data_IF_702641984735
#
_entry.id   IF_702641984735
#
_cell.length_a   1.000
_cell.length_b   1.000
_cell.length_c   1.000
_cell.angle_alpha   90.00
_cell.angle_beta   90.00
_cell.angle_gamma   90.00
#
_symmetry.space_group_name_H-M   'P 1'
#
loop_
_entity.id
_entity.type
_entity.pdbx_description
1 polymer ?
#
# COMPACT_ATOMS: atom_id res chain seq x y z
N UNK A 1 11.73 -1.42 -7.48
CA UNK A 1 10.59 -1.43 -6.31
C UNK A 1 9.40 -1.69 -7.10
N UNK A 2 8.11 -2.40 -7.01
CA UNK A 2 7.13 -2.64 -7.58
C UNK A 2 5.93 -2.14 -6.30
N UNK A 3 5.12 -1.08 -6.69
CA UNK A 3 4.30 -0.33 -5.80
C UNK A 3 3.23 -0.53 -6.02
N UNK A 4 2.04 -0.99 -5.00
CA UNK A 4 0.82 -1.34 -5.17
C UNK A 4 0.25 -0.42 -4.19
N UNK A 5 0.18 0.94 -3.98
CA UNK A 5 -0.98 1.68 -3.43
C UNK A 5 -0.66 3.22 -4.18
N UNK A 6 -1.89 3.92 -4.68
CA UNK A 6 -2.36 5.17 -5.34
C UNK A 6 -1.75 6.36 -4.75
N UNK A 7 -1.24 7.34 -5.73
CA UNK A 7 -0.73 8.90 -5.23
C UNK A 7 -2.13 9.32 -5.53
N UNK A 8 -2.15 10.07 -4.18
CA UNK A 8 -3.22 11.25 -4.35
C UNK A 8 -2.10 12.77 -4.67
N UNK A 9 -2.37 13.02 -6.22
CA UNK A 9 -1.31 14.36 -5.99
C UNK A 9 -1.63 15.76 -5.22
N UNK A 10 -2.63 15.77 -4.28
CA UNK A 10 -3.14 16.53 -3.67
C UNK A 10 -2.69 16.70 -2.69
N UNK A 11 -2.19 15.49 -1.65
CA UNK A 11 -1.28 15.32 -0.25
C UNK A 11 -0.06 15.52 -0.03
N UNK A 12 0.53 15.32 -1.09
CA UNK A 12 2.06 15.13 -0.90
C UNK A 12 3.05 13.87 -1.10
N UNK A 13 4.00 13.78 -0.06
CA UNK A 13 4.42 12.42 -0.39
C UNK A 13 3.19 11.38 0.28
N UNK A 14 3.02 10.19 -0.43
CA UNK A 14 2.62 8.56 0.86
C UNK A 14 3.75 8.14 1.06
N UNK A 15 3.53 7.10 2.06
CA UNK A 15 4.52 6.26 3.00
C UNK A 15 4.93 5.85 1.65
N UNK A 16 4.74 4.97 1.00
CA UNK A 16 5.88 4.08 0.03
C UNK A 16 6.85 5.23 -0.86
N UNK A 17 6.43 6.22 -1.09
CA UNK A 17 7.27 7.45 -1.67
C UNK A 17 8.49 7.59 -0.55
N UNK A 18 8.14 8.07 0.73
CA UNK A 18 9.13 7.85 1.94
C UNK A 18 9.99 6.52 1.76
N UNK A 19 9.40 5.08 1.45
CA UNK A 19 10.07 4.18 2.12
C UNK A 19 10.87 4.45 0.18
N UNK A 20 10.95 4.44 -0.69
CA UNK A 20 11.51 4.57 -1.80
C UNK A 20 12.71 5.73 -1.91
N UNK A 21 12.15 6.84 -1.19
CA UNK A 21 13.52 7.32 -0.83
C UNK A 21 14.61 7.10 0.19
N UNK A 22 13.96 6.52 1.01
CA UNK A 22 15.22 5.92 1.83
C UNK A 22 15.76 4.15 1.17
N UNK A 23 15.38 3.85 0.26
CA UNK A 23 15.67 2.98 -0.69
C UNK A 23 16.55 3.36 -1.56
N UNK A 24 17.16 4.79 -1.76
CA UNK A 24 17.90 5.57 -2.68
C UNK A 24 17.30 6.06 -3.70
N UNK A 25 15.93 5.59 -4.03
CA UNK A 25 15.25 6.28 -5.01
C UNK A 25 14.95 7.80 -5.79
N UNK A 26 15.71 8.77 -6.64
CA UNK A 26 15.83 9.83 -6.26
C UNK A 26 14.63 10.60 -7.24
N UNK A 27 14.10 9.89 -7.84
CA UNK A 27 12.74 9.90 -8.38
C UNK A 27 11.43 9.03 -8.04
N UNK A 28 10.33 9.54 -8.25
CA UNK A 28 9.31 8.91 -7.75
C UNK A 28 9.26 7.52 -9.05
N UNK A 29 8.43 6.59 -8.23
CA UNK A 29 8.21 5.50 -9.06
C UNK A 29 6.83 5.99 -10.00
N UNK A 30 7.15 5.60 -11.43
CA UNK A 30 6.39 6.20 -12.21
C UNK A 30 4.79 5.14 -12.03
N UNK A 31 3.43 5.67 -12.63
CA UNK A 31 2.44 4.80 -12.80
C UNK A 31 2.83 4.22 -13.68
N UNK A 32 1.68 2.64 -13.55
CA UNK A 32 1.81 1.78 -14.44
C UNK A 32 1.43 2.15 -15.98
N UNK A 33 0.01 3.18 -15.58
CA UNK A 33 -0.54 3.74 -17.07
C UNK A 33 0.90 4.65 -18.09
N UNK A 34 1.20 4.99 -17.19
CA UNK A 34 2.77 5.93 -18.18
C UNK A 34 3.77 5.03 -18.27
N UNK A 35 4.32 4.13 -17.35
CA UNK A 35 5.24 3.70 -17.49
C UNK A 35 5.55 2.89 -18.68
N UNK A 36 7.05 2.29 -19.44
CA UNK A 36 6.78 2.18 -20.48
C UNK A 36 8.64 1.80 -20.40
N UNK A 37 9.04 0.90 -21.63
CA UNK A 37 10.08 0.52 -22.51
C UNK A 37 11.48 0.25 -21.33
N UNK A 38 12.31 1.30 -21.32
CA UNK A 38 13.25 0.59 -20.17
C UNK A 38 13.00 1.90 -19.21
N UNK A 39 12.19 2.39 -18.86
CA UNK A 39 11.80 2.83 -17.45
C UNK A 39 11.25 1.86 -16.46
N UNK A 40 10.75 1.06 -17.22
CA UNK A 40 9.84 0.06 -15.97
C UNK A 40 11.27 -1.12 -15.17
N UNK A 41 12.62 -0.64 -15.55
CA UNK A 41 13.41 -1.20 -14.90
C UNK A 41 13.89 -0.16 -13.85
N UNK A 42 12.92 0.87 -13.87
CA UNK A 42 13.37 1.83 -12.41
C UNK A 42 12.42 1.87 -11.15
N UNK A 43 11.47 0.54 -11.48
CA UNK A 43 10.22 0.40 -10.86
C UNK A 43 8.84 0.62 -11.01
N UNK A 44 7.73 0.39 -10.75
CA UNK A 44 6.43 0.31 -11.17
C UNK A 44 5.39 0.64 -10.58
N UNK A 45 4.17 1.51 -10.56
CA UNK A 45 3.52 1.51 -9.45
C UNK A 45 1.81 1.46 -10.27
N UNK A 46 1.28 0.20 -9.66
CA UNK A 46 0.49 -0.79 -10.19
C UNK A 46 -0.68 0.00 -9.47
N UNK A 47 -1.05 0.66 -8.18
CA UNK A 47 -1.73 0.99 -7.43
C UNK A 47 -3.26 1.86 -8.27
N UNK A 48 -4.13 1.58 -7.67
CA UNK A 48 -5.19 2.20 -8.07
C UNK A 48 -6.15 2.47 -6.88
N UNK A 49 -6.92 3.37 -6.85
CA UNK A 49 -7.86 4.46 -5.85
C UNK A 49 -8.71 3.44 -5.60
N UNK A 50 -9.41 3.45 -4.62
CA UNK A 50 -10.60 2.71 -4.37
C UNK A 50 -10.33 1.02 -4.45
N UNK A 51 -9.08 0.50 -4.85
CA UNK A 51 -9.00 -0.67 -5.37
C UNK A 51 -9.32 -1.39 -3.75
N UNK A 52 -9.46 -2.91 -3.51
CA UNK A 52 -9.70 -3.47 -2.92
C UNK A 52 -9.00 -5.06 -2.99
N UNK A 53 -8.63 -5.86 -2.03
CA UNK A 53 -8.12 -7.15 -2.46
C UNK A 53 -9.67 -8.14 -2.86
N UNK A 54 -10.65 -7.55 -3.10
CA UNK A 54 -11.51 -8.46 -3.55
C UNK A 54 -12.33 -7.20 -4.82
N UNK A 55 -12.41 -8.12 -6.41
CA UNK A 55 -12.63 -7.39 -7.51
C UNK A 55 -13.73 -6.73 -7.38
N UNK A 56 -15.14 -6.13 -6.25
CA UNK A 56 -16.19 -6.00 -6.31
C UNK A 56 -16.01 -4.73 -5.59
N UNK A 57 -14.75 -4.70 -4.89
CA UNK A 57 -14.78 -3.49 -3.71
C UNK A 57 -13.96 -2.22 -4.77
N UNK A 58 -15.21 -0.90 -4.05
CA UNK A 58 -14.57 0.38 -4.95
C UNK A 58 -15.08 0.41 -6.45
N UNK A 59 -15.72 -0.32 -6.60
CA UNK A 59 -16.58 -0.48 -8.27
C UNK A 59 -17.58 0.92 -7.82
N UNK A 60 -18.30 1.40 -6.94
CA UNK A 60 -19.44 2.43 -7.29
C UNK A 60 -18.65 3.63 -7.17
N UNK A 61 -17.64 3.92 -7.00
CA UNK A 61 -16.47 5.19 -6.86
C UNK A 61 -16.29 5.19 -8.26
N UNK A 62 -16.62 4.48 -9.30
CA UNK A 62 -15.57 4.40 -10.69
C UNK A 62 -15.19 3.80 -11.18
N UNK A 63 -14.11 3.70 -12.52
CA UNK A 63 -13.13 2.81 -12.89
C UNK A 63 -11.81 2.67 -11.76
N UNK A 64 -11.60 1.35 -11.64
CA UNK A 64 -10.40 1.28 -10.72
C UNK A 64 -10.17 -0.21 -11.16
N UNK A 65 -8.70 -0.47 -11.07
CA UNK A 65 -7.78 -1.50 -10.98
C UNK A 65 -7.87 -2.43 -9.46
N UNK A 66 -8.62 -3.59 -9.49
CA UNK A 66 -8.38 -4.69 -8.33
C UNK A 66 -7.19 -5.22 -8.34
N UNK A 67 -6.43 -5.41 -6.90
CA UNK A 67 -5.43 -6.37 -6.74
C UNK A 67 -5.36 -7.39 -7.50
N UNK A 68 -6.37 -7.84 -7.86
CA UNK A 68 -5.84 -9.43 -9.12
C UNK A 68 -5.48 -8.36 -10.64
N UNK A 69 -6.67 -7.13 -10.73
CA UNK A 69 -5.91 -6.55 -12.26
C UNK A 69 -4.37 -5.99 -11.88
N UNK A 70 -3.99 -5.75 -10.88
CA UNK A 70 -2.61 -4.92 -10.33
C UNK A 70 -1.65 -6.67 -11.03
N UNK A 71 -2.15 -7.30 -9.90
CA UNK A 71 -1.06 -8.78 -10.49
C UNK A 71 -1.29 -8.84 -11.87
N UNK A 72 -2.33 -8.75 -12.40
CA UNK A 72 -1.82 -8.77 -14.05
C UNK A 72 -1.22 -7.69 -14.92
N UNK A 73 -1.45 -6.51 -14.40
CA UNK A 73 -0.20 -5.40 -15.03
C UNK A 73 0.91 -5.79 -14.77
N UNK A 74 1.32 -6.54 -13.48
CA UNK A 74 2.55 -7.08 -12.96
C UNK A 74 3.38 -7.63 -13.99
N UNK A 75 2.08 -9.01 -14.64
CA UNK A 75 2.76 -10.10 -14.96
C UNK A 75 2.98 -9.44 -16.68
N UNK A 76 2.05 -8.85 -16.95
CA UNK A 76 2.76 -8.01 -18.48
C UNK A 76 3.82 -7.07 -18.16
N UNK A 77 3.85 -6.37 -17.18
CA UNK A 77 5.59 -5.72 -16.98
C UNK A 77 6.78 -7.20 -16.98
N UNK A 78 6.23 -8.04 -16.17
CA UNK A 78 7.55 -9.29 -16.36
C UNK A 78 7.76 -9.72 -17.97
N UNK A 79 6.60 -9.93 -18.59
CA UNK A 79 6.63 -10.54 -19.89
C UNK A 79 7.90 -9.33 -20.86
N UNK A 80 7.10 -7.35 -20.44
CA UNK A 80 8.16 -6.40 -21.23
C UNK A 80 9.70 -6.83 -20.84
N UNK A 81 9.72 -7.09 -19.59
CA UNK A 81 11.12 -7.05 -18.54
C UNK A 81 11.94 -8.23 -19.48
N UNK A 82 11.38 -9.36 -19.57
CA UNK A 82 12.23 -10.90 -20.09
C UNK A 82 12.37 -10.26 -21.87
N UNK A 83 11.35 -9.20 -22.33
CA UNK A 83 12.00 -9.02 -23.38
C UNK A 83 12.91 -8.12 -23.62
N UNK A 84 13.48 -7.21 -22.75
CA UNK A 84 13.96 -5.69 -22.17
C UNK A 84 15.15 -6.34 -21.84
N UNK A 85 15.16 -7.71 -21.12
CA UNK A 85 16.96 -8.12 -21.03
C UNK A 85 17.48 -9.44 -21.79
N UNK A 86 16.55 -10.23 -22.45
CA UNK A 86 16.40 -10.95 -23.76
C UNK A 86 16.78 -12.36 -22.95
N UNK A 87 16.14 -12.65 -22.08
CA UNK A 87 16.00 -14.18 -21.70
C UNK A 87 15.36 -14.37 -19.96
N UNK A 88 14.38 -14.96 -19.59
CA UNK A 88 14.01 -15.62 -18.10
C UNK A 88 14.36 -15.66 -17.06
N UNK A 89 15.92 -16.21 -17.38
CA UNK A 89 16.93 -16.41 -16.00
C UNK A 89 17.84 -14.96 -15.57
N UNK A 90 17.73 -13.96 -17.00
CA UNK A 90 18.17 -12.61 -16.50
C UNK A 90 16.89 -12.05 -15.70
N UNK A 91 15.71 -11.84 -16.19
CA UNK A 91 14.61 -11.59 -15.89
C UNK A 91 14.13 -12.14 -14.35
N UNK A 92 14.44 -13.29 -13.88
CA UNK A 92 14.22 -13.46 -12.83
C UNK A 92 15.43 -13.31 -11.43
N UNK A 93 16.63 -13.14 -12.37
CA UNK A 93 18.00 -12.23 -11.03
C UNK A 93 17.68 -10.97 -11.44
N UNK A 94 16.70 -10.36 -11.99
CA UNK A 94 16.56 -9.10 -11.82
C UNK A 94 15.32 -8.45 -10.82
N UNK A 95 14.11 -9.29 -11.21
CA UNK A 95 12.99 -9.40 -10.13
C UNK A 95 13.59 -9.61 -8.86
N UNK A 96 14.11 -10.88 -8.47
CA UNK A 96 14.49 -11.43 -7.23
C UNK A 96 14.92 -10.08 -6.13
N UNK A 97 15.86 -9.22 -6.93
CA UNK A 97 16.09 -7.99 -6.03
C UNK A 97 15.02 -6.89 -5.97
N UNK A 98 14.22 -7.32 -6.40
CA UNK A 98 12.92 -5.99 -6.38
C UNK A 98 12.15 -6.03 -4.99
N UNK A 99 11.74 -5.22 -4.65
CA UNK A 99 10.74 -4.87 -3.23
C UNK A 99 9.63 -4.77 -3.64
N UNK A 100 8.53 -5.50 -3.50
CA UNK A 100 7.58 -5.23 -3.40
C UNK A 100 6.57 -4.73 -2.04
N UNK A 101 5.92 -3.48 -2.13
CA UNK A 101 4.92 -2.95 -1.10
C UNK A 101 3.69 -3.18 -1.25
N UNK A 102 3.22 -3.49 -0.73
CA UNK A 102 1.21 -4.13 -1.06
C UNK A 102 0.80 -3.82 0.25
N UNK A 103 0.39 -2.49 0.37
CA UNK A 103 -0.81 -2.33 1.05
C UNK A 103 -2.36 -1.88 0.65
N UNK A 104 -2.80 -2.86 0.99
CA UNK A 104 -4.28 -2.96 0.54
C UNK A 104 -5.18 -3.60 1.39
N UNK A 105 -6.55 -3.71 1.18
CA UNK A 105 -7.66 -4.09 2.19
C UNK A 105 -8.81 -3.36 2.85
N UNK A 106 -8.18 -1.77 3.45
CA UNK A 106 -8.91 -0.71 4.29
C UNK A 106 -10.14 -0.52 3.36
N UNK A 107 -9.92 -0.41 1.66
CA UNK A 107 -11.11 -0.30 0.69
C UNK A 107 -12.28 -1.34 1.19
N UNK A 108 -11.63 -2.77 1.04
CA UNK A 108 -12.85 -3.96 1.25
C UNK A 108 -13.40 -3.50 2.38
N UNK A 109 -13.13 -3.17 3.66
CA UNK A 109 -14.04 -2.80 4.47
C UNK A 109 -14.89 -1.48 4.60
N UNK A 110 -14.27 -0.44 4.37
CA UNK A 110 -14.46 1.25 3.75
C UNK A 110 -15.69 1.22 2.74
N UNK A 111 -15.42 0.98 1.56
CA UNK A 111 -15.78 0.67 0.14
C UNK A 111 -16.61 -0.41 -0.28
N UNK A 112 -16.73 -1.17 0.67
CA UNK A 112 -17.74 -2.28 0.31
C UNK A 112 -18.30 -3.22 1.45
N UNK A 113 -18.15 -4.07 2.89
CA UNK A 113 -18.42 -4.39 3.90
C UNK A 113 -19.39 -3.65 4.51
N UNK A 114 -19.15 -2.25 4.62
CA UNK A 114 -19.67 -1.03 5.16
C UNK A 114 -20.92 -0.34 4.45
N UNK A 115 -20.82 -0.96 3.07
CA UNK A 115 -21.83 0.22 2.01
C UNK A 115 -22.95 -1.30 2.02
N UNK A 116 -23.82 -1.32 2.85
CA UNK A 116 -25.15 -2.51 2.58
C UNK A 116 -26.51 -1.97 1.96
N UNK A 117 -25.72 -0.64 0.88
CA UNK A 117 -26.64 0.21 0.04
C UNK A 117 -26.48 -0.18 -1.57
N UNK A 118 -25.03 -0.54 -1.43
CA UNK A 118 -24.20 -1.16 -2.56
C UNK A 118 -23.78 -2.48 -3.07
N UNK A 119 -23.20 -3.14 -1.57
CA UNK A 119 -22.84 -4.29 -1.93
C UNK A 119 -23.80 -5.54 -0.51
N UNK A 120 -23.97 -6.46 -0.78
CA UNK A 120 -24.42 -7.13 -0.28
C UNK A 120 -23.48 -8.04 1.18
N UNK A 121 -21.79 -7.56 1.19
CA UNK A 121 -20.86 -8.36 2.00
C UNK A 121 -21.14 -8.73 3.54
N UNK A 122 -21.71 -7.52 4.05
CA UNK A 122 -22.33 -7.67 5.33
C UNK A 122 -23.44 -7.96 5.90
N UNK A 123 -24.25 -8.50 4.64
CA UNK A 123 -25.61 -9.65 4.51
C UNK A 123 -25.02 -10.95 4.55
N UNK A 124 -23.58 -11.05 3.96
CA UNK A 124 -23.17 -12.44 3.68
C UNK A 124 -22.16 -13.13 4.56
N UNK A 125 -21.41 -12.37 5.15
CA UNK A 125 -20.60 -12.66 6.17
C UNK A 125 -20.62 -11.93 7.44
N UNK A 126 -20.38 -12.80 8.58
CA UNK A 126 -19.56 -11.74 9.68
C UNK A 126 -18.14 -11.17 9.47
N UNK A 127 -17.88 -10.04 10.47
CA UNK A 127 -16.30 -9.57 10.57
C UNK A 127 -15.23 -10.52 10.34
N UNK A 128 -15.46 -11.95 10.78
CA UNK A 128 -14.74 -12.86 10.92
C UNK A 128 -13.99 -13.53 9.54
N UNK A 129 -15.55 -13.94 9.18
CA UNK A 129 -15.66 -14.57 8.18
C UNK A 129 -15.50 -13.99 6.51
N UNK A 130 -15.44 -12.23 6.75
CA UNK A 130 -15.26 -11.62 5.69
C UNK A 130 -13.49 -11.53 5.82
N UNK A 131 -12.73 -11.09 7.02
CA UNK A 131 -11.27 -10.83 7.26
C UNK A 131 -10.80 -12.19 6.39
N UNK A 132 -11.12 -13.72 6.84
CA UNK A 132 -10.98 -15.03 6.21
C UNK A 132 -10.72 -15.45 4.49
N UNK A 133 -11.97 -14.46 4.60
CA UNK A 133 -12.11 -14.62 2.85
C UNK A 133 -11.38 -13.75 2.00
N UNK A 134 -10.69 -12.66 3.04
CA UNK A 134 -9.90 -11.56 2.40
C UNK A 134 -8.33 -12.03 2.59
N UNK A 135 -8.29 -12.78 3.77
CA UNK A 135 -6.84 -13.17 3.76
C UNK A 135 -6.86 -14.54 2.26
N UNK A 136 -7.92 -15.29 2.59
CA UNK A 136 -7.73 -16.25 0.63
C UNK A 136 -7.18 -15.52 -0.31
N UNK A 137 -8.04 -14.42 -0.45
CA UNK A 137 -7.71 -13.95 -1.87
C UNK A 137 -6.58 -13.03 -1.67
N UNK A 138 -5.86 -12.41 -0.84
CA UNK A 138 -4.60 -12.19 -0.54
C UNK A 138 -3.64 -13.28 -0.81
N UNK A 139 -3.84 -14.01 -0.10
CA UNK A 139 -3.10 -15.44 -0.02
C UNK A 139 -2.93 -15.63 -1.54
N UNK A 140 -3.91 -16.18 -2.61
CA UNK A 140 -4.25 -16.37 -3.72
C UNK A 140 -3.23 -15.34 -4.48
N UNK A 141 -2.93 -14.01 -4.38
CA UNK A 141 -2.62 -12.41 -5.91
C UNK A 141 -0.99 -12.81 -4.83
N UNK A 142 -0.76 -12.99 -3.51
CA UNK A 142 0.87 -13.09 -3.26
C UNK A 142 1.09 -14.78 -3.91
N UNK A 143 0.76 -15.33 -3.52
CA UNK A 143 1.37 -16.68 -4.76
C UNK A 143 1.69 -16.46 -6.22
N UNK A 144 0.96 -15.82 -7.03
CA UNK A 144 1.06 -15.34 -8.00
C UNK A 144 2.36 -14.69 -8.53
N UNK A 145 2.16 -13.35 -7.28
CA UNK A 145 3.75 -12.62 -7.70
C UNK A 145 4.51 -13.10 -7.02
N UNK A 146 4.95 -14.39 -6.14
CA UNK A 146 5.76 -15.22 -6.26
C UNK A 146 6.47 -15.91 -7.16
N UNK A 147 5.63 -16.63 -7.90
CA UNK A 147 5.40 -17.33 -9.46
C UNK A 147 5.93 -16.45 -10.18
N UNK A 148 6.14 -15.05 -10.24
CA UNK A 148 6.24 -14.40 -11.16
C UNK A 148 7.92 -13.62 -10.85
N UNK A 149 8.73 -13.41 -9.70
CA UNK A 149 9.79 -13.39 -9.27
C UNK A 149 9.56 -12.59 -8.02
N UNK A 150 8.87 -12.10 -7.31
CA UNK A 150 8.52 -11.99 -5.99
C UNK A 150 8.71 -12.17 -5.01
N UNK A 151 10.19 -12.21 -4.90
CA UNK A 151 11.04 -12.54 -3.71
C UNK A 151 10.94 -11.85 -2.51
N UNK A 152 11.28 -10.21 -2.79
CA UNK A 152 11.25 -9.38 -1.62
C UNK A 152 9.87 -8.85 -1.47
N UNK A 153 8.96 -8.95 -0.52
CA UNK A 153 7.51 -8.84 -0.20
C UNK A 153 7.48 -7.63 1.05
N UNK A 154 6.91 -6.81 1.12
CA UNK A 154 6.15 -6.19 2.66
C UNK A 154 4.68 -5.94 2.45
N UNK A 155 3.82 -6.53 2.84
CA UNK A 155 2.63 -6.41 3.77
C UNK A 155 2.11 -6.12 4.75
N UNK A 156 0.78 -5.28 4.77
CA UNK A 156 0.63 -4.83 5.84
C UNK A 156 -0.72 -5.79 6.50
N UNK A 157 -1.29 -6.36 5.94
CA UNK A 157 -2.10 -7.01 6.46
C UNK A 157 -2.20 -8.46 7.46
N UNK A 158 -1.25 -9.03 7.51
CA UNK A 158 -1.87 -10.24 8.32
C UNK A 158 -0.09 -10.90 8.09
N UNK A 159 0.56 -10.71 10.04
CA UNK A 159 2.16 -11.95 10.54
C UNK A 159 1.69 -12.99 10.29
N UNK A 160 0.38 -13.47 10.34
CA UNK A 160 0.22 -15.17 10.36
C UNK A 160 0.46 -15.49 8.59
N UNK A 161 -0.31 -14.85 8.09
CA UNK A 161 -0.08 -15.19 6.61
C UNK A 161 1.47 -14.85 6.22
N UNK A 162 2.19 -14.02 6.50
CA UNK A 162 3.66 -13.50 6.47
C UNK A 162 5.02 -14.72 6.80
N UNK A 163 4.39 -15.42 8.04
CA UNK A 163 4.73 -16.31 8.83
C UNK A 163 4.28 -17.96 7.64
N UNK A 164 3.66 -18.10 7.48
CA UNK A 164 2.99 -19.09 6.67
C UNK A 164 3.86 -18.97 5.35
N UNK A 165 3.90 -17.99 4.31
CA UNK A 165 4.79 -17.41 3.09
C UNK A 165 6.40 -18.01 3.50
N UNK A 166 6.94 -17.20 5.06
CA UNK A 166 8.11 -17.60 4.62
C UNK A 166 8.55 -19.15 4.96
N UNK A 167 7.50 -20.08 5.30
CA UNK A 167 7.90 -21.56 5.49
C UNK A 167 7.52 -22.30 4.23
N UNK A 168 6.99 -21.68 3.39
CA UNK A 168 6.50 -22.52 2.00
C UNK A 168 7.09 -21.79 0.84
N UNK A 169 7.97 -20.88 1.17
CA UNK A 169 8.92 -20.36 -0.37
C UNK A 169 10.32 -20.00 -0.01
N UNK A 170 10.86 -20.71 0.05
CA UNK A 170 12.27 -21.48 0.50
C UNK A 170 13.25 -20.14 -0.21
N UNK A 171 13.37 -19.78 -1.32
CA UNK A 171 13.84 -18.55 -2.23
C UNK A 171 13.18 -17.06 -2.11
N UNK A 172 12.08 -16.91 -0.96
CA UNK A 172 11.66 -15.39 -0.92
C UNK A 172 11.62 -15.32 0.80
N UNK A 173 11.02 -13.74 0.86
CA UNK A 173 11.16 -13.01 2.32
C UNK A 173 10.50 -12.37 2.34
N UNK A 174 8.91 -12.35 3.13
CA UNK A 174 8.01 -12.31 3.48
C UNK A 174 7.99 -10.96 4.61
N UNK A 175 7.40 -9.80 4.75
CA UNK A 175 7.85 -9.13 6.21
C UNK A 175 5.82 -8.51 6.34
N UNK A 176 5.68 -8.18 7.36
CA UNK A 176 4.55 -7.55 8.03
C UNK A 176 5.28 -6.39 8.07
N UNK A 177 4.56 -5.11 7.49
CA UNK A 177 4.63 -3.49 7.79
C UNK A 177 3.29 -3.33 9.08
N UNK A 178 3.29 -2.97 10.58
CA UNK A 178 2.13 -2.76 11.30
C UNK A 178 2.22 -1.65 10.97
N UNK A 179 1.64 -0.66 9.62
CA UNK A 179 1.03 0.23 9.63
C UNK A 179 -0.16 0.86 10.50
N UNK A 180 -0.81 0.10 10.85
CA UNK A 180 -2.42 0.24 11.84
C UNK A 180 -1.30 0.50 13.47
N UNK A 181 -0.63 -0.61 13.73
CA UNK A 181 -0.22 0.00 15.11
C UNK A 181 0.81 1.29 14.96
N UNK A 182 1.66 1.51 13.81
CA UNK A 182 2.37 2.73 13.75
C UNK A 182 1.45 3.96 14.17
N UNK A 183 0.61 4.18 13.18
CA UNK A 183 -0.74 5.41 12.96
C UNK A 183 -1.49 5.20 14.35
N UNK A 184 -1.95 4.32 14.89
CA UNK A 184 -2.19 4.51 16.17
C UNK A 184 -1.41 5.42 16.79
N UNK A 185 -0.16 4.50 17.23
CA UNK A 185 0.98 5.65 18.00
C UNK A 185 0.92 6.84 17.59
N UNK A 186 0.70 7.37 16.61
CA UNK A 186 0.83 8.57 16.20
C UNK A 186 -0.78 9.48 17.00
N UNK A 187 -1.85 8.59 16.78
CA UNK A 187 -3.16 9.89 17.32
C UNK A 187 -3.05 8.86 19.22
N UNK A 188 -2.15 8.59 19.42
CA UNK A 188 -2.57 8.14 20.87
C UNK A 188 -1.51 8.96 21.92
N UNK A 189 -0.41 9.66 21.01
CA UNK A 189 0.94 10.38 21.16
C UNK A 189 1.26 11.39 19.96
N UNK A 190 0.27 12.21 19.82
CA UNK A 190 0.63 13.25 18.69
C UNK A 190 1.49 14.35 19.13
N UNK A 191 1.58 14.68 20.17
CA UNK A 191 2.43 15.58 20.09
C UNK A 191 4.05 15.26 20.22
N UNK A 192 4.26 14.23 20.50
CA UNK A 192 5.27 13.51 20.56
C UNK A 192 6.16 13.37 18.95
N UNK A 193 5.37 14.13 17.99
CA UNK A 193 5.28 13.98 16.33
C UNK A 193 4.62 14.77 16.03
N UNK A 194 4.53 15.69 16.51
CA UNK A 194 4.29 17.70 16.55
C UNK A 194 3.00 17.66 15.92
N UNK A 195 2.10 16.85 16.25
CA UNK A 195 0.61 17.25 15.39
C UNK A 195 -0.22 17.73 16.56
N UNK A 196 -0.81 18.70 16.22
CA UNK A 196 -2.37 19.00 17.34
C UNK A 196 -3.07 19.03 16.87
N UNK A 197 -3.43 18.69 15.75
CA UNK A 197 -5.03 18.45 15.08
C UNK A 197 -5.02 16.90 14.64
N UNK A 198 -5.69 15.89 15.69
CA UNK A 198 -5.75 14.48 15.17
C UNK A 198 -7.22 14.06 15.06
N UNK A 199 -8.37 15.04 15.02
CA UNK A 199 -9.95 15.02 15.07
C UNK A 199 -10.15 15.18 13.65
N UNK A 200 -9.68 16.22 12.64
CA UNK A 200 -10.10 16.70 11.29
C UNK A 200 -9.09 16.94 10.38
N UNK A 201 -9.77 16.56 9.28
CA UNK A 201 -8.89 16.87 7.96
C UNK A 201 -8.45 17.94 7.70
N UNK A 202 -7.27 18.44 7.34
CA UNK A 202 -6.52 19.24 6.67
C UNK A 202 -7.51 20.03 5.53
N UNK A 203 -8.24 19.40 4.52
CA UNK A 203 -9.01 19.57 4.25
C UNK A 203 -10.44 18.43 3.76
N UNK A 204 -11.74 18.78 3.17
CA UNK A 204 -12.69 18.33 3.14
C UNK A 204 -13.55 20.06 3.48
N UNK A 205 -15.27 19.03 3.27
CA UNK A 205 -16.15 19.79 4.13
C UNK A 205 -17.21 18.83 5.26
N UNK A 206 -17.95 20.22 5.57
CA UNK A 206 -18.83 19.29 6.58
C UNK A 206 -17.97 19.25 8.33
N UNK A 207 -18.93 19.01 9.55
CA UNK A 207 -18.05 18.64 10.63
C UNK A 207 -16.87 17.81 10.57
N UNK A 208 -15.59 18.57 10.73
CA UNK A 208 -14.61 18.20 11.41
C UNK A 208 -13.69 17.84 10.03
N UNK A 209 -13.91 18.77 9.03
CA UNK A 209 -13.94 18.24 7.42
C UNK A 209 -13.92 17.10 7.27
N UNK A 210 -14.86 16.30 7.48
CA UNK A 210 -15.19 14.80 7.71
C UNK A 210 -16.37 13.96 6.63
N UNK A 211 -17.13 15.33 6.45
CA UNK A 211 -17.90 14.85 5.60
C UNK A 211 -18.45 14.22 4.32
N UNK A 212 -17.22 15.34 3.48
CA UNK A 212 -16.99 15.32 2.06
C UNK A 212 -15.43 15.17 1.94
N UNK A 213 -14.59 14.31 1.31
CA UNK A 213 -13.43 14.37 0.98
C UNK A 213 -13.32 15.78 0.54
N UNK A 214 -11.65 16.06 0.62
CA UNK A 214 -10.99 17.20 -0.47
C UNK A 214 -11.69 17.57 -1.48
N UNK A 215 -12.65 18.82 -1.97
CA UNK A 215 -12.39 19.02 -3.35
C UNK A 215 -11.45 19.45 -4.28
N UNK A 216 -12.03 19.18 -5.85
CA UNK A 216 -10.75 20.07 -6.30
C UNK A 216 -10.82 21.13 -6.71
N UNK A 217 -9.53 22.10 -6.51
CA UNK A 217 -9.18 23.32 -6.32
C UNK A 217 -9.60 23.95 -5.01
N UNK A 218 -9.83 22.98 -3.66
CA UNK A 218 -10.03 23.18 -2.68
C UNK A 218 -8.81 23.94 -1.60
N UNK A 219 -8.66 25.01 -0.97
CA UNK A 219 -7.59 25.46 -0.11
C UNK A 219 -7.61 24.34 0.73
N UNK A 220 -6.63 24.16 1.23
CA UNK A 220 -6.62 23.08 2.30
C UNK A 220 -6.18 24.31 3.54
N UNK A 221 -5.43 23.41 4.74
CA UNK A 221 -5.32 24.08 5.64
C UNK A 221 -3.94 24.98 5.68
N UNK A 222 -3.67 26.00 6.31
CA UNK A 222 -2.48 26.45 6.17
C UNK A 222 -1.38 25.82 6.57
N UNK A 223 -0.94 25.23 8.33
CA UNK A 223 -0.89 24.15 8.58
C UNK A 223 -0.57 22.96 9.08
N UNK A 224 -0.41 22.54 7.70
CA UNK A 224 -0.64 21.04 7.25
C UNK A 224 0.10 20.50 8.04
N UNK A 225 1.38 20.52 8.12
CA UNK A 225 2.12 20.21 9.33
C UNK A 225 2.06 19.39 10.50
N UNK A 226 0.67 20.14 11.34
CA UNK A 226 0.56 19.98 12.55
C UNK A 226 -1.00 18.96 12.36
N UNK A 227 -1.79 18.66 11.46
CA UNK A 227 -2.56 17.53 11.36
C UNK A 227 -2.13 16.45 11.03
N UNK A 228 -3.06 15.30 11.61
CA UNK A 228 -2.37 13.82 11.25
C UNK A 228 -3.41 13.55 10.01
N UNK A 229 -4.31 14.06 9.44
CA UNK A 229 -5.16 13.69 8.75
C UNK A 229 -5.22 14.89 7.21
N UNK A 230 -5.26 14.50 6.47
CA UNK A 230 -5.20 15.05 4.87
C UNK A 230 -6.59 15.79 5.09
N UNK A 231 -7.53 14.48 4.43
CA UNK A 231 -8.98 14.52 4.46
C UNK A 231 -9.86 13.50 5.85
N UNK A 232 -11.19 13.30 5.38
CA UNK A 232 -11.15 11.77 6.19
C UNK A 232 -11.09 10.67 5.88
N UNK A 233 -10.47 10.41 5.82
CA UNK A 233 -9.79 8.99 5.16
C UNK A 233 -8.35 9.02 5.07
N UNK A 234 -7.49 9.96 4.74
CA UNK A 234 -6.09 9.72 4.05
C UNK A 234 -5.20 10.30 5.14
N UNK A 235 -3.89 9.64 5.48
CA UNK A 235 -3.27 10.56 6.32
C UNK A 235 -2.25 11.62 5.70
N UNK A 236 -1.80 12.99 6.31
CA UNK A 236 -0.67 14.33 5.88
C UNK A 236 0.11 13.31 5.41
N UNK A 237 0.90 14.13 4.89
CA UNK A 237 2.19 14.28 4.05
C UNK A 237 3.28 13.85 5.56
N UNK A 238 3.14 14.63 6.87
CA UNK A 238 3.53 14.49 8.11
C UNK A 238 3.25 13.24 8.31
N UNK A 239 2.63 12.47 8.03
CA UNK A 239 2.12 11.53 8.90
C UNK A 239 2.56 10.40 8.52
N UNK A 240 3.11 10.69 6.92
CA UNK A 240 2.99 9.32 6.24
C UNK A 240 4.60 9.87 5.82
N UNK A 241 5.05 10.56 6.39
CA UNK A 241 6.63 10.49 6.30
C UNK A 241 7.28 9.44 7.84
N UNK A 242 6.52 10.11 8.65
CA UNK A 242 6.94 8.82 10.13
C UNK A 242 6.63 7.60 10.06
N UNK A 243 5.22 7.47 9.24
CA UNK A 243 4.69 5.84 9.40
C UNK A 243 6.00 5.40 8.22
N UNK A 244 6.34 5.90 6.66
CA UNK A 244 7.60 5.52 5.72
C UNK A 244 8.95 5.27 6.31
N UNK A 245 9.13 6.18 7.53
CA UNK A 245 10.07 5.41 8.33
C UNK A 245 10.50 4.88 8.94
N UNK A 246 9.48 4.48 9.77
CA UNK A 246 9.18 3.54 10.50
C UNK A 246 9.00 2.01 10.09
N UNK A 247 8.16 2.27 8.70
CA UNK A 247 8.20 1.10 8.11
C UNK A 247 9.83 0.52 7.47
N UNK A 248 10.24 1.48 7.16
CA UNK A 248 11.57 1.57 6.69
C UNK A 248 12.84 0.98 7.76
N UNK A 249 13.14 1.60 8.76
CA UNK A 249 13.43 1.01 9.66
C UNK A 249 13.04 1.30 11.01
N UNK A 250 12.58 0.19 11.69
CA UNK A 250 11.38 -0.34 12.89
C UNK A 250 12.11 0.80 14.29
N UNK A 251 10.72 1.01 14.85
CA UNK A 251 11.54 2.14 15.81
C UNK A 251 11.00 1.54 17.42
N UNK A 252 9.86 0.74 17.10
CA UNK A 252 9.10 -0.20 17.95
C UNK A 252 9.49 -1.68 17.22
N UNK A 253 9.15 -2.56 18.27
CA UNK A 253 9.44 -4.31 17.74
C UNK A 253 8.20 -4.81 17.08
N UNK A 254 7.24 -4.05 17.32
CA UNK A 254 5.86 -3.83 17.21
C UNK A 254 6.01 -3.04 15.71
N UNK A 255 6.53 -2.67 14.96
CA UNK A 255 6.74 -2.17 13.47
C UNK A 255 6.67 -3.00 12.12
N UNK A 256 7.32 -3.81 12.59
CA UNK A 256 7.51 -5.28 11.35
C UNK A 256 8.12 -6.52 12.51
N UNK A 257 7.55 -6.91 11.57
CA UNK A 257 7.89 -8.91 11.80
C UNK A 257 7.94 -9.42 10.49
N UNK A 258 9.22 -10.30 10.61
CA UNK A 258 10.30 -10.64 11.32
C UNK A 258 11.46 -9.41 11.29
N UNK A 259 11.67 -8.49 10.65
CA UNK A 259 12.73 -7.36 10.66
C UNK A 259 11.85 -6.56 9.59
N UNK A 260 12.90 -5.25 9.11
CA UNK A 260 12.03 -3.94 8.47
C UNK A 260 12.71 -4.19 7.30
N UNK A 261 12.00 -3.34 6.48
CA UNK A 261 12.77 -3.32 5.01
C UNK A 261 13.96 -2.75 4.82
N UNK A 262 14.78 -2.28 5.76
CA UNK A 262 16.01 -1.71 5.73
C UNK A 262 16.93 -2.90 5.71
N UNK A 263 16.73 -4.57 6.39
CA UNK A 263 17.29 -5.87 6.71
C UNK A 263 16.60 -6.27 5.50
N UNK A 264 15.65 -6.69 4.70
CA UNK A 264 15.15 -7.01 3.51
C UNK A 264 15.94 -6.18 2.70
N UNK A 265 16.04 -5.18 2.02
CA UNK A 265 17.04 -4.50 1.02
C UNK A 265 18.45 -4.60 1.30
N UNK A 266 19.27 -5.75 2.69
CA UNK A 266 20.63 -5.55 2.65
C UNK A 266 20.99 -6.95 2.26
N UNK A 267 20.21 -7.63 1.08
CA UNK A 267 20.31 -8.85 1.47
C UNK A 267 20.04 -9.75 0.10
#
# INVERSE_FOLDING_TARGET
>A
MTKVHHRQEYVGQTTVDVIAEQLGFRNYIPPYATASGRAILGGVNYASAAAGIRDETGQQLGDRISFSGQVRNYQNTVSQIVNILGDEDTAANYLSKCIFSIGLGSNDYLNNYFMPQYYSTSRQYTPDQYADALIQQYSTQLKILYNYGAQEVCADWSGSLVAQFNGNTPDARFIYINAYGIFQDIINRPAAFGFTVTNAGCCGVGRNNGQITCLPLQTPCRNRNQYVFWDAFHPSEAANIIIGRRSYSAQSASDAYPFDIRRLAQS
#
